data_IF_051037053199
#
_entry.id   IF_051037053199
#
_cell.length_a   1.000
_cell.length_b   1.000
_cell.length_c   1.000
_cell.angle_alpha   90.00
_cell.angle_beta   90.00
_cell.angle_gamma   90.00
#
_symmetry.space_group_name_H-M   'P 1'
#
loop_
_entity.id
_entity.type
_entity.pdbx_description
1 polymer ?
#
# COMPACT_ATOMS: atom_id res chain seq x y z
N UNK A 1 -7.57 30.89 -8.41
CA UNK A 1 -7.19 29.45 -8.78
C UNK A 1 -5.87 28.93 -7.68
N UNK A 2 -6.07 29.41 -6.31
CA UNK A 2 -5.61 29.22 -5.24
C UNK A 2 -6.44 27.56 -4.19
N UNK A 3 -7.30 27.49 -4.62
CA UNK A 3 -8.37 26.55 -3.32
C UNK A 3 -7.67 25.01 -4.02
N UNK A 4 -6.53 24.93 -4.70
CA UNK A 4 -6.07 23.29 -5.01
C UNK A 4 -4.79 22.87 -4.45
N UNK A 5 -4.46 23.70 -3.67
CA UNK A 5 -3.41 23.35 -2.65
C UNK A 5 -3.62 23.70 -1.41
N UNK A 6 -5.02 23.84 -0.74
CA UNK A 6 -5.08 24.29 0.53
C UNK A 6 -5.50 23.06 1.47
N UNK A 7 -4.23 22.40 2.12
CA UNK A 7 -4.01 20.88 2.54
C UNK A 7 -3.44 21.48 4.26
N UNK A 8 -4.27 20.45 5.00
CA UNK A 8 -4.07 21.59 6.53
C UNK A 8 -2.78 21.16 6.65
N UNK A 9 -2.42 21.72 8.02
CA UNK A 9 -1.11 22.04 8.92
C UNK A 9 -0.85 20.23 8.59
N UNK A 10 -1.51 19.96 9.62
CA UNK A 10 -1.46 18.47 10.11
C UNK A 10 -1.08 17.11 8.89
N UNK A 11 -1.93 17.21 7.82
CA UNK A 11 -1.46 16.57 6.44
C UNK A 11 -0.40 16.87 5.87
N UNK A 12 -0.04 17.93 5.80
CA UNK A 12 1.80 18.30 5.43
C UNK A 12 2.95 17.89 6.26
N UNK A 13 2.42 18.20 7.58
CA UNK A 13 3.21 17.33 8.60
C UNK A 13 3.44 15.83 8.44
N UNK A 14 2.37 15.00 7.87
CA UNK A 14 2.08 13.78 7.50
C UNK A 14 2.95 13.56 6.17
N UNK A 15 2.66 14.12 5.41
CA UNK A 15 3.91 13.63 4.05
C UNK A 15 4.92 14.44 4.56
N UNK A 16 5.57 15.23 4.82
CA UNK A 16 6.94 15.49 5.76
C UNK A 16 7.29 14.31 6.25
N UNK A 17 6.70 14.01 7.23
CA UNK A 17 7.52 12.81 8.21
C UNK A 17 7.70 11.15 7.35
N UNK A 18 6.56 11.26 6.51
CA UNK A 18 6.01 10.22 5.37
C UNK A 18 7.67 9.73 4.72
N UNK A 19 7.88 11.03 4.09
CA UNK A 19 9.33 11.48 3.05
C UNK A 19 10.41 11.41 3.98
N UNK A 20 10.44 12.08 5.24
CA UNK A 20 11.59 11.97 6.32
C UNK A 20 11.66 10.55 6.56
N UNK A 21 11.26 9.83 6.85
CA UNK A 21 11.23 7.93 7.31
C UNK A 21 11.53 7.64 6.10
N UNK A 22 10.75 7.46 5.14
CA UNK A 22 11.80 7.00 3.63
C UNK A 22 13.07 7.14 3.09
N UNK A 23 13.38 8.72 3.64
CA UNK A 23 14.93 9.01 3.06
C UNK A 23 15.36 8.13 3.96
N UNK A 24 15.17 8.65 5.55
CA UNK A 24 16.31 7.77 6.67
C UNK A 24 16.16 5.83 6.02
N UNK A 25 15.06 5.42 5.85
CA UNK A 25 15.27 4.00 5.46
C UNK A 25 16.36 3.69 4.00
N UNK A 26 15.78 4.79 3.40
CA UNK A 26 16.73 4.56 1.85
C UNK A 26 18.24 4.58 1.91
N UNK A 27 18.72 5.59 2.90
CA UNK A 27 20.05 6.02 3.24
C UNK A 27 20.52 4.50 3.80
N UNK A 28 19.73 4.17 4.81
CA UNK A 28 20.15 2.65 5.30
C UNK A 28 20.59 1.73 4.13
N UNK A 29 19.29 1.85 3.62
CA UNK A 29 19.58 0.72 2.19
C UNK A 29 20.79 1.10 1.55
N UNK A 30 20.67 1.71 1.15
CA UNK A 30 22.41 2.51 0.21
C UNK A 30 23.56 1.99 1.22
N UNK A 31 23.68 2.35 2.55
CA UNK A 31 24.58 1.87 3.07
C UNK A 31 24.91 0.42 3.47
N UNK A 32 24.00 -0.23 3.50
CA UNK A 32 23.88 -1.32 3.34
C UNK A 32 24.44 -2.45 1.61
N UNK A 33 24.09 -1.64 1.07
CA UNK A 33 25.01 -2.12 -0.55
C UNK A 33 26.74 -1.33 -0.69
N UNK A 34 26.73 -0.64 0.05
CA UNK A 34 28.34 -0.28 0.41
C UNK A 34 28.99 -1.16 1.02
N UNK A 35 28.41 -1.77 2.05
CA UNK A 35 29.64 -2.30 2.77
C UNK A 35 29.43 -3.50 2.54
N UNK A 36 28.52 -4.09 1.57
CA UNK A 36 28.44 -5.51 1.23
C UNK A 36 29.54 -5.54 -0.08
N UNK A 37 30.30 -7.13 0.50
CA UNK A 37 31.07 -7.76 -0.71
C UNK A 37 30.78 -7.84 -2.01
N UNK A 38 30.99 -7.75 -2.86
CA UNK A 38 30.58 -7.72 -4.42
C UNK A 38 30.00 -9.28 -5.08
N UNK A 39 30.31 -9.98 -4.34
CA UNK A 39 30.06 -11.47 -4.76
C UNK A 39 28.28 -11.76 -4.32
N UNK A 40 27.81 -11.07 -2.98
CA UNK A 40 26.09 -11.12 -2.56
C UNK A 40 25.38 -10.22 -3.76
N UNK A 41 26.28 -9.10 -4.55
CA UNK A 41 25.23 -7.97 -4.75
C UNK A 41 23.86 -7.84 -5.21
N UNK A 42 23.78 -8.66 -6.32
CA UNK A 42 22.84 -8.91 -7.16
C UNK A 42 21.32 -9.46 -6.54
N UNK A 43 22.11 -10.59 -5.46
CA UNK A 43 20.88 -10.85 -4.95
C UNK A 43 20.29 -10.29 -3.85
N UNK A 44 21.21 -9.28 -3.06
CA UNK A 44 20.86 -8.15 -1.95
C UNK A 44 20.11 -7.13 -2.40
N UNK A 45 20.45 -6.29 -3.90
CA UNK A 45 19.83 -5.49 -4.26
C UNK A 45 18.27 -5.21 -4.70
N UNK A 46 18.25 -6.80 -5.32
CA UNK A 46 16.48 -7.24 -5.41
C UNK A 46 15.95 -7.27 -4.22
N UNK A 47 16.37 -7.71 -3.11
CA UNK A 47 15.78 -8.17 -2.07
C UNK A 47 15.31 -6.59 -1.26
N UNK A 48 15.93 -5.94 -1.29
CA UNK A 48 16.04 -4.18 -0.66
C UNK A 48 14.97 -4.03 -1.43
N UNK A 49 14.03 -3.70 -2.65
CA UNK A 49 13.60 -3.36 -3.16
C UNK A 49 12.15 -3.66 -2.72
N UNK A 50 11.99 -5.16 -2.68
CA UNK A 50 11.08 -6.21 -2.24
C UNK A 50 10.45 -5.67 -1.15
N UNK A 51 11.58 -5.57 0.02
CA UNK A 51 11.38 -4.93 1.21
C UNK A 51 10.67 -3.89 1.57
N UNK A 52 11.28 -2.95 0.38
CA UNK A 52 11.29 -1.33 0.71
C UNK A 52 10.12 -1.60 -0.12
N UNK A 53 9.28 -1.71 -1.08
CA UNK A 53 8.14 -1.64 -1.34
C UNK A 53 7.03 -1.70 -0.32
N UNK A 54 7.64 -3.19 0.47
CA UNK A 54 6.35 -3.29 1.58
C UNK A 54 5.65 -2.79 2.50
N UNK A 55 7.60 -2.05 3.02
CA UNK A 55 8.09 -1.05 4.04
C UNK A 55 6.87 0.13 3.88
N UNK A 56 6.96 0.54 2.46
CA UNK A 56 6.23 1.83 1.93
C UNK A 56 5.39 1.42 1.93
N UNK A 57 4.34 0.44 2.08
CA UNK A 57 3.22 -0.09 2.09
C UNK A 57 2.23 -0.17 3.21
N UNK A 58 3.10 -0.55 4.52
CA UNK A 58 3.05 -0.71 5.52
C UNK A 58 2.83 0.87 6.39
N UNK A 59 3.85 1.68 6.60
CA UNK A 59 3.89 3.07 6.48
C UNK A 59 3.28 4.00 6.22
N UNK A 60 2.77 3.73 4.95
CA UNK A 60 1.80 4.47 4.10
C UNK A 60 0.05 4.12 4.95
N UNK A 61 -0.27 3.06 5.21
CA UNK A 61 -1.65 2.07 5.72
C UNK A 61 -1.13 2.67 7.39
N UNK A 62 -0.44 3.00 7.78
CA UNK A 62 -0.34 3.80 9.31
C UNK A 62 -0.64 4.68 9.08
N UNK A 63 -0.20 5.30 8.55
CA UNK A 63 0.28 6.72 8.41
C UNK A 63 -1.13 7.27 8.05
N UNK A 64 -1.32 7.26 6.68
CA UNK A 64 -3.13 7.47 6.25
C UNK A 64 -4.45 7.44 7.30
N UNK A 65 -4.20 6.53 8.58
CA UNK A 65 -5.24 6.34 9.25
C UNK A 65 -5.08 8.18 10.06
N UNK A 66 -4.25 8.57 10.20
CA UNK A 66 -4.26 9.57 11.00
C UNK A 66 -4.45 11.21 9.88
N UNK A 67 -4.74 11.07 8.66
CA UNK A 67 -5.20 12.22 7.44
C UNK A 67 -6.43 12.54 8.29
N UNK A 68 -6.56 14.01 8.11
CA UNK A 68 -7.40 14.60 8.12
C UNK A 68 -8.62 14.49 6.64
N UNK A 69 -9.88 14.84 7.21
CA UNK A 69 -11.10 14.85 6.58
C UNK A 69 -10.51 15.99 5.50
N UNK A 70 -10.34 16.25 4.12
CA UNK A 70 -10.61 17.18 3.13
C UNK A 70 -11.68 16.67 2.29
N UNK A 71 -12.50 18.14 2.12
CA UNK A 71 -13.45 17.79 0.59
C UNK A 71 -12.50 17.85 -0.74
N UNK A 72 -11.38 17.59 -0.77
CA UNK A 72 -10.83 16.86 -2.20
C UNK A 72 -10.17 15.94 -1.51
N UNK A 73 -10.20 14.95 -0.52
CA UNK A 73 -9.21 14.02 -0.22
C UNK A 73 -8.61 12.90 -1.10
N UNK A 74 -9.16 12.68 -2.31
CA UNK A 74 -8.30 11.79 -3.29
C UNK A 74 -7.20 12.49 -3.73
N UNK A 75 -7.60 13.51 -4.08
CA UNK A 75 -6.14 14.31 -4.92
C UNK A 75 -5.28 14.41 -3.90
N UNK A 76 -5.22 14.79 -2.85
CA UNK A 76 -4.34 15.29 -1.04
C UNK A 76 -3.77 13.23 -1.22
N UNK A 77 -4.26 12.38 -1.44
CA UNK A 77 -4.15 10.84 -1.20
C UNK A 77 -3.22 10.49 -2.08
N UNK A 78 -3.62 11.00 -3.43
CA UNK A 78 -2.61 11.11 -4.50
C UNK A 78 -1.26 11.41 -4.28
N UNK A 79 -1.26 12.39 -3.67
CA UNK A 79 -0.24 13.23 -3.71
C UNK A 79 0.96 13.13 -2.66
N UNK A 80 0.20 12.07 -1.36
CA UNK A 80 0.55 11.70 -0.62
C UNK A 80 1.61 10.17 -0.98
N UNK A 81 0.96 9.63 -1.48
CA UNK A 81 1.53 8.03 -2.69
C UNK A 81 2.10 8.86 -2.65
N UNK A 82 2.58 9.72 -4.06
CA UNK A 82 3.11 10.31 -5.00
C UNK A 82 4.52 10.64 -4.47
N UNK A 83 4.65 11.10 -3.28
CA UNK A 83 5.74 11.74 -2.39
C UNK A 83 6.75 10.55 -2.50
N UNK A 84 6.37 9.26 -2.21
CA UNK A 84 7.31 8.20 -2.11
C UNK A 84 7.84 7.88 -3.64
N UNK A 85 7.16 8.52 -4.64
CA UNK A 85 7.85 8.19 -5.65
C UNK A 85 9.30 8.51 -5.81
N UNK A 86 9.90 9.51 -5.63
CA UNK A 86 11.39 9.65 -5.49
C UNK A 86 12.34 8.38 -5.28
N UNK A 87 11.81 8.44 -4.34
CA UNK A 87 12.55 7.20 -3.30
C UNK A 87 12.37 5.54 -4.24
N UNK A 88 11.17 5.44 -4.68
CA UNK A 88 11.02 4.55 -5.83
C UNK A 88 12.18 4.84 -6.97
N UNK A 89 11.74 5.57 -7.65
CA UNK A 89 12.71 5.54 -8.33
C UNK A 89 13.56 5.40 -8.03
N UNK A 90 14.81 6.12 -7.32
CA UNK A 90 15.96 6.02 -7.03
C UNK A 90 16.53 4.52 -6.23
N UNK A 91 15.59 4.01 -6.08
CA UNK A 91 15.94 2.15 -6.02
C UNK A 91 15.69 1.55 -7.28
N UNK A 92 14.59 1.86 -8.38
CA UNK A 92 15.00 1.29 -8.78
C UNK A 92 16.18 1.17 -9.81
N UNK A 93 16.35 2.33 -9.71
CA UNK A 93 17.80 3.12 -10.79
C UNK A 93 19.05 2.10 -10.54
N UNK A 94 18.97 2.43 -8.55
CA UNK A 94 20.29 1.56 -8.39
C UNK A 94 20.55 -0.20 -8.52
N UNK A 95 19.50 -0.33 -8.57
CA UNK A 95 19.11 -1.72 -9.11
C UNK A 95 19.29 -2.24 -10.54
N UNK A 96 19.18 -1.41 -11.63
CA UNK A 96 19.32 -1.65 -12.86
C UNK A 96 17.72 -1.82 -13.62
N UNK A 97 16.78 -1.54 -12.85
CA UNK A 97 14.88 -1.69 -12.55
C UNK A 97 14.66 -1.25 -14.16
N UNK A 98 14.77 -1.16 -15.59
CA UNK A 98 14.37 -0.34 -16.10
C UNK A 98 12.95 -0.53 -16.76
N UNK A 99 11.68 0.17 -16.14
CA UNK A 99 10.49 -0.17 -16.63
C UNK A 99 9.63 0.22 -15.56
N UNK A 100 8.05 1.03 -16.36
CA UNK A 100 7.21 1.36 -15.74
C UNK A 100 6.57 0.68 -14.95
N UNK A 101 6.46 -0.70 -14.66
CA UNK A 101 6.07 -1.84 -14.44
C UNK A 101 6.98 -1.95 -12.67
N UNK A 102 7.81 -1.03 -12.17
CA UNK A 102 8.65 -0.60 -11.01
C UNK A 102 7.45 0.13 -10.05
N UNK A 103 6.49 0.81 -10.74
CA UNK A 103 5.37 1.98 -10.07
C UNK A 103 4.43 0.82 -10.00
N UNK A 104 4.05 -0.25 -10.06
CA UNK A 104 2.96 -0.92 -9.60
C UNK A 104 2.96 -1.17 -7.88
N UNK A 105 3.67 -1.47 -7.00
CA UNK A 105 3.77 -1.19 -6.04
C UNK A 105 2.69 0.30 -5.11
N UNK A 106 3.34 1.67 -6.48
CA UNK A 106 2.99 2.78 -5.90
C UNK A 106 1.28 2.65 -6.29
N UNK A 107 0.94 2.10 -6.98
CA UNK A 107 -0.57 2.43 -7.60
C UNK A 107 -1.32 1.01 -6.73
N UNK A 108 -0.81 -0.15 -6.07
CA UNK A 108 -1.24 -0.36 -5.01
C UNK A 108 -1.71 0.00 -3.52
N UNK A 109 -0.45 0.72 -3.00
CA UNK A 109 -0.25 1.61 -2.17
C UNK A 109 -1.99 2.67 -2.49
N UNK A 110 -1.65 3.57 -3.41
CA UNK A 110 -2.07 4.62 -3.82
C UNK A 110 -4.19 4.13 -3.45
N UNK A 111 -4.72 2.72 -4.18
CA UNK A 111 -5.61 1.91 -4.53
C UNK A 111 -6.21 1.32 -2.65
N UNK A 112 -5.27 0.96 -1.75
CA UNK A 112 -5.29 0.84 -0.76
C UNK A 112 -5.17 2.48 0.30
N UNK A 113 -5.03 2.77 -0.24
CA UNK A 113 -5.00 4.16 0.98
C UNK A 113 -6.71 4.84 0.54
N UNK A 114 -6.62 4.90 -0.49
CA UNK A 114 -8.45 5.12 -0.74
C UNK A 114 -9.34 4.54 -0.44
N UNK A 115 -9.09 3.31 0.01
CA UNK A 115 -9.88 2.25 0.98
C UNK A 115 -9.88 2.52 2.43
N UNK A 116 -9.25 2.76 2.74
CA UNK A 116 -9.04 2.97 4.21
C UNK A 116 -9.88 4.61 5.04
N UNK A 117 -8.91 5.49 3.84
CA UNK A 117 -9.68 6.96 3.30
C UNK A 117 -11.41 6.88 2.86
N UNK A 118 -11.98 6.08 2.64
CA UNK A 118 -13.52 5.65 1.97
C UNK A 118 -13.95 5.26 3.65
N UNK A 119 -13.38 4.12 3.87
CA UNK A 119 -13.71 3.19 5.49
C UNK A 119 -14.11 4.87 6.39
N UNK A 120 -12.59 5.88 6.47
CA UNK A 120 -12.79 6.62 7.67
C UNK A 120 -14.01 7.78 7.24
N UNK A 121 -13.71 8.36 6.12
CA UNK A 121 -15.45 9.04 5.79
C UNK A 121 -16.46 8.63 5.91
N UNK A 122 -16.84 7.07 5.64
CA UNK A 122 -18.09 6.76 6.26
C UNK A 122 -18.47 6.60 7.84
N UNK A 123 -17.60 6.93 8.72
CA UNK A 123 -17.45 6.18 9.81
C UNK A 123 -17.61 7.98 10.32
N UNK A 124 -16.65 8.74 10.08
CA UNK A 124 -16.91 10.16 10.69
C UNK A 124 -18.56 10.57 9.79
N UNK A 125 -19.23 10.29 9.17
CA UNK A 125 -20.06 10.91 8.38
C UNK A 125 -21.37 10.33 9.21
N UNK A 126 -21.25 9.03 9.67
CA UNK A 126 -21.84 8.33 11.22
C UNK A 126 -21.74 8.84 12.46
N UNK A 127 -21.32 10.14 12.59
CA UNK A 127 -20.53 10.77 13.61
C UNK A 127 -19.96 10.01 14.54
N UNK A 128 -19.37 8.82 14.30
CA UNK A 128 -18.19 8.17 15.00
C UNK A 128 -17.01 9.54 15.52
N UNK A 129 -16.23 9.01 16.68
CA UNK A 129 -14.95 9.98 17.54
C UNK A 129 -14.39 9.14 16.95
N UNK A 130 -13.29 10.21 16.63
CA UNK A 130 -11.86 9.96 16.27
C UNK A 130 -11.15 9.19 16.45
N UNK A 131 -11.31 8.52 17.93
CA UNK A 131 -10.46 7.80 18.54
C UNK A 131 -11.09 6.22 18.41
N UNK A 132 -12.62 5.83 17.90
CA UNK A 132 -13.43 5.02 17.79
C UNK A 132 -12.84 4.53 16.25
N UNK A 133 -12.44 5.19 15.54
CA UNK A 133 -12.27 5.39 13.68
C UNK A 133 -11.13 5.33 13.66
N UNK A 134 -9.87 5.58 14.66
CA UNK A 134 -8.86 4.98 14.48
C UNK A 134 -8.58 3.51 14.91
N UNK A 135 -9.40 2.98 15.98
CA UNK A 135 -9.65 1.29 16.31
C UNK A 135 -9.57 1.39 15.53
N UNK A 136 -10.85 1.07 14.58
CA UNK A 136 -11.69 0.24 13.88
C UNK A 136 -10.54 0.23 13.02
N UNK A 137 -9.99 1.02 12.13
CA UNK A 137 -9.21 1.20 11.24
C UNK A 137 -7.82 0.55 11.22
N UNK A 138 -7.27 0.51 12.63
CA UNK A 138 -6.15 -0.16 13.03
C UNK A 138 -6.14 -1.51 13.01
N UNK A 139 -7.68 -1.99 13.64
CA UNK A 139 -7.95 -3.62 13.50
C UNK A 139 -8.33 -4.06 12.04
N UNK A 140 -9.34 -3.07 11.18
CA UNK A 140 -8.81 -3.80 9.77
C UNK A 140 -7.82 -3.87 8.77
N UNK A 141 -6.77 -3.45 9.08
CA UNK A 141 -5.72 -3.19 8.51
C UNK A 141 -4.98 -4.34 9.16
N UNK A 142 -4.95 -4.20 10.24
CA UNK A 142 -3.86 -5.91 10.96
C UNK A 142 -5.00 -6.98 10.21
N UNK A 143 -6.36 -7.22 10.14
CA UNK A 143 -6.82 -7.90 9.73
C UNK A 143 -6.83 -8.16 8.52
N UNK A 144 -6.58 -7.36 7.82
CA UNK A 144 -6.32 -7.33 5.95
C UNK A 144 -4.92 -7.62 5.55
N UNK A 145 -3.93 -7.17 6.41
CA UNK A 145 -2.37 -7.52 6.33
C UNK A 145 -2.03 -9.09 7.21
N UNK A 146 -2.35 -9.03 8.19
CA UNK A 146 -1.87 -10.30 8.93
C UNK A 146 -2.90 -11.50 8.68
N UNK A 147 -3.76 -11.30 9.00
CA UNK A 147 -5.12 -12.27 8.90
C UNK A 147 -4.51 -13.12 7.81
N UNK A 148 -5.09 -12.59 6.69
CA UNK A 148 -4.67 -13.19 4.98
C UNK A 148 -3.24 -13.81 5.22
N UNK A 149 -2.52 -12.98 5.64
CA UNK A 149 -0.97 -13.83 5.45
C UNK A 149 -0.68 -15.21 6.74
N UNK A 150 -1.45 -14.90 7.60
CA UNK A 150 -1.29 -16.44 8.26
C UNK A 150 -2.46 -17.78 7.84
N UNK A 151 -3.39 -17.00 6.72
CA UNK A 151 -3.81 -17.95 6.19
C UNK A 151 -3.47 -18.61 4.79
N UNK A 152 -2.87 -17.71 4.38
CA UNK A 152 -1.66 -18.53 3.21
C UNK A 152 -0.78 -19.07 3.47
N UNK A 153 0.24 -18.63 4.73
CA UNK A 153 1.26 -19.52 5.15
C UNK A 153 0.34 -21.18 6.06
N UNK A 154 -1.05 -20.93 6.43
CA UNK A 154 -1.85 -22.47 6.73
C UNK A 154 -2.24 -23.69 5.44
N UNK A 155 -2.49 -22.30 4.13
CA UNK A 155 -2.53 -22.51 3.29
C UNK A 155 -1.26 -23.42 2.62
N UNK A 156 -0.40 -23.17 2.09
CA UNK A 156 1.12 -23.25 2.14
C UNK A 156 1.15 -24.79 2.87
N UNK A 157 1.16 -24.52 3.91
CA UNK A 157 1.94 -25.96 4.86
C UNK A 157 1.04 -26.62 4.67
N UNK A 158 -0.45 -27.30 4.87
CA UNK A 158 -1.13 -28.43 4.21
C UNK A 158 -1.48 -28.75 2.58
N UNK A 159 -0.62 -27.58 2.05
CA UNK A 159 -0.73 -28.12 0.36
C UNK A 159 0.55 -28.92 -0.13
N UNK A 160 1.57 -28.61 1.39
CA UNK A 160 2.49 -28.80 0.96
C UNK A 160 3.33 -28.19 -0.31
N UNK A 161 3.30 -27.12 -1.06
CA UNK A 161 3.42 -26.46 -2.45
C UNK A 161 4.78 -25.99 -1.92
N UNK A 162 5.48 -26.50 -3.33
CA UNK A 162 6.90 -25.98 -3.43
C UNK A 162 6.29 -24.17 -3.79
N UNK A 163 6.30 -23.38 -3.62
CA UNK A 163 6.08 -22.00 -3.81
C UNK A 163 8.00 -21.56 -4.33
N UNK A 164 7.45 -21.35 -5.79
CA UNK A 164 8.91 -20.85 -6.68
C UNK A 164 8.46 -19.52 -6.84
N UNK A 165 7.47 -19.22 -6.77
CA UNK A 165 7.59 -17.43 -6.76
C UNK A 165 6.05 -17.33 -5.93
N UNK A 166 6.01 -15.71 -5.75
CA UNK A 166 5.13 -14.86 -4.78
C UNK A 166 3.97 -15.13 -6.09
N UNK A 167 4.08 -15.15 -7.55
CA UNK A 167 2.90 -15.11 -8.61
C UNK A 167 3.01 -16.85 -9.16
N UNK A 168 2.54 -17.87 -7.77
CA UNK A 168 2.64 -19.27 -8.41
C UNK A 168 1.18 -19.70 -8.86
N UNK A 169 0.84 -20.15 -9.56
CA UNK A 169 -0.34 -20.72 -10.13
C UNK A 169 -1.49 -21.34 -9.02
N UNK A 170 -0.58 -21.81 -8.11
CA UNK A 170 -1.18 -22.86 -6.96
C UNK A 170 -1.26 -21.96 -5.97
N UNK A 171 -1.41 -20.73 -5.98
CA UNK A 171 -1.65 -19.83 -4.87
C UNK A 171 -3.13 -19.26 -5.44
N UNK A 172 -4.23 -19.87 -4.84
CA UNK A 172 -5.76 -18.91 -4.93
C UNK A 172 -5.54 -17.67 -5.18
N UNK A 173 -6.41 -16.84 -6.07
CA UNK A 173 -6.18 -14.88 -6.28
C UNK A 173 -7.02 -14.34 -5.40
N UNK A 174 -7.84 -15.15 -4.73
CA UNK A 174 -8.01 -14.29 -3.36
C UNK A 174 -6.81 -13.90 -2.24
N UNK A 175 -6.08 -14.92 -2.62
CA UNK A 175 -5.11 -14.07 -1.58
C UNK A 175 -3.91 -12.76 -1.73
N UNK A 176 -4.50 -12.59 -3.12
CA UNK A 176 -3.92 -11.38 -3.89
C UNK A 176 -5.25 -10.45 -3.81
N UNK A 177 -5.75 -10.02 -2.86
CA UNK A 177 -6.42 -9.11 -2.10
C UNK A 177 -5.30 -8.53 -1.29
N UNK A 178 -4.92 -8.86 -0.54
CA UNK A 178 -4.28 -8.56 0.21
C UNK A 178 -3.25 -7.79 -0.34
N UNK A 179 -2.83 -6.47 0.20
CA UNK A 179 -1.83 -5.71 -0.69
C UNK A 179 -0.53 -5.34 -0.47
N UNK A 180 0.12 -6.43 0.43
CA UNK A 180 1.53 -6.77 0.77
C UNK A 180 1.67 -7.73 0.01
N UNK A 181 0.76 -8.98 0.10
CA UNK A 181 0.92 -10.04 -1.73
C UNK A 181 1.04 -9.79 -2.60
N UNK A 182 -0.18 -8.77 -3.22
CA UNK A 182 0.07 -8.40 -4.58
C UNK A 182 1.21 -7.08 -4.37
N UNK A 183 1.67 -6.32 -3.97
CA UNK A 183 3.06 -5.73 -3.66
C UNK A 183 4.40 -6.25 -3.95
N UNK A 184 4.06 -7.27 -2.73
CA UNK A 184 5.43 -7.95 -2.90
C UNK A 184 5.34 -8.87 -4.03
N UNK A 185 4.06 -9.49 -4.76
CA UNK A 185 4.27 -10.13 -6.14
C UNK A 185 4.60 -9.20 -7.24
N UNK A 186 4.30 -7.77 -7.06
CA UNK A 186 4.61 -7.33 -8.18
C UNK A 186 6.04 -7.57 -8.11
N UNK A 187 6.29 -6.51 -6.93
CA UNK A 187 8.11 -6.28 -6.83
C UNK A 187 9.09 -7.23 -7.48
N UNK A 188 8.54 -8.97 -6.61
CA UNK A 188 9.44 -9.89 -7.19
C UNK A 188 9.50 -10.34 -8.63
N UNK A 189 8.31 -9.88 -9.29
CA UNK A 189 7.83 -9.83 -10.61
C UNK A 189 8.68 -9.24 -11.17
N UNK A 190 9.49 -7.93 -10.97
CA UNK A 190 10.25 -7.15 -11.59
C UNK A 190 11.59 -7.57 -11.52
N UNK A 191 11.81 -8.17 -10.24
CA UNK A 191 13.53 -8.98 -9.99
C UNK A 191 13.58 -10.13 -10.83
N UNK A 192 12.69 -10.34 -11.87
CA UNK A 192 13.04 -11.44 -12.93
C UNK A 192 12.10 -13.05 -11.90
N UNK A 193 11.73 -12.91 -10.94
CA UNK A 193 11.14 -14.19 -10.29
C UNK A 193 10.17 -14.45 -11.08
N UNK A 194 9.79 -16.04 -11.19
CA UNK A 194 8.35 -16.24 -12.33
C UNK A 194 7.26 -15.54 -11.75
N UNK A 195 6.97 -15.40 -13.08
CA UNK A 195 5.17 -14.64 -13.01
C UNK A 195 4.54 -15.54 -13.70
N UNK A 196 4.00 -16.72 -13.05
CA UNK A 196 2.91 -17.60 -13.89
C UNK A 196 1.43 -17.24 -13.50
N UNK A 197 1.30 -16.13 -13.16
CA UNK A 197 -0.33 -15.73 -13.23
C UNK A 197 -0.31 -14.08 -13.47
N UNK A 198 0.70 -13.76 -14.47
CA UNK A 198 1.04 -12.42 -15.26
C UNK A 198 0.60 -11.66 -14.45
N UNK A 199 -0.53 -10.42 -14.89
CA UNK A 199 -0.92 -9.54 -14.39
C UNK A 199 -2.19 -9.66 -13.70
N UNK A 200 -2.94 -10.88 -13.46
CA UNK A 200 -4.01 -11.21 -13.03
C UNK A 200 -4.25 -11.06 -11.52
N UNK A 201 -3.54 -11.27 -10.73
CA UNK A 201 -3.24 -10.72 -9.27
C UNK A 201 -3.93 -9.69 -8.80
N UNK A 202 -2.91 -8.65 -9.86
CA UNK A 202 -2.84 -6.75 -9.87
C UNK A 202 -4.60 -6.28 -10.38
N UNK A 203 -4.84 -7.54 -11.70
CA UNK A 203 -6.22 -6.59 -12.05
C UNK A 203 -7.49 -6.62 -10.64
N UNK A 204 -7.50 -8.31 -10.36
CA UNK A 204 -8.45 -8.11 -9.10
C UNK A 204 -8.32 -7.47 -8.41
N UNK A 205 -7.07 -7.48 -7.44
CA UNK A 205 -6.53 -6.42 -6.70
C UNK A 205 -7.28 -4.99 -6.74
N UNK A 206 -6.85 -4.51 -7.77
CA UNK A 206 -7.88 -3.43 -8.08
C UNK A 206 -8.78 -2.96 -8.53
N UNK A 207 -9.79 -4.00 -9.41
CA UNK A 207 -11.03 -4.04 -9.38
C UNK A 207 -11.97 -4.54 -7.92
N UNK A 208 -11.56 -5.76 -7.05
CA UNK A 208 -11.89 -5.17 -6.21
C UNK A 208 -12.46 -4.29 -5.05
N UNK A 209 -11.07 -3.60 -4.73
CA UNK A 209 -10.58 -2.77 -4.15
C UNK A 209 -11.53 -1.46 -4.22
N UNK A 210 -11.59 -0.69 -5.34
CA UNK A 210 -12.25 0.09 -6.32
C UNK A 210 -13.77 -0.16 -5.88
N UNK A 211 -13.88 -1.17 -6.31
CA UNK A 211 -15.17 -1.70 -5.75
C UNK A 211 -15.67 -1.46 -4.72
N UNK A 212 -15.29 -1.71 -3.93
CA UNK A 212 -15.36 -1.42 -2.20
C UNK A 212 -15.33 -0.29 -2.06
N UNK A 213 -14.64 0.87 -2.26
CA UNK A 213 -14.52 1.76 -2.52
C UNK A 213 -15.49 2.91 -2.91
N UNK A 214 -15.82 2.26 -4.03
CA UNK A 214 -17.19 3.11 -4.87
C UNK A 214 -18.40 3.02 -3.75
N UNK A 215 -18.52 1.73 -3.52
CA UNK A 215 -19.39 0.87 -2.73
C UNK A 215 -19.96 2.02 -1.87
N UNK A 216 -18.65 2.14 -0.91
CA UNK A 216 -18.83 3.12 0.34
C UNK A 216 -18.93 4.46 -0.06
N UNK A 217 -18.37 4.78 -0.43
CA UNK A 217 -19.33 6.14 -1.34
C UNK A 217 -20.71 6.65 -1.26
N UNK A 218 -21.17 5.00 -2.37
CA UNK A 218 -22.30 5.27 -2.50
C UNK A 218 -23.17 5.08 -1.37
N UNK A 219 -22.66 4.60 -0.36
CA UNK A 219 -23.58 4.01 1.12
C UNK A 219 -23.52 5.87 2.00
N UNK A 220 -21.99 6.35 1.97
CA UNK A 220 -21.79 7.91 2.37
C UNK A 220 -23.42 8.90 1.44
N UNK A 221 -23.01 8.81 0.65
CA UNK A 221 -24.45 9.32 -0.61
C UNK A 221 -25.86 9.41 -0.42
N UNK A 222 -26.20 7.78 -0.38
CA UNK A 222 -27.33 7.98 0.18
C UNK A 222 -27.71 7.83 1.74
N UNK A 223 -26.75 7.80 2.58
CA UNK A 223 -27.43 7.61 3.93
C UNK A 223 -27.92 8.55 4.67
N UNK A 224 -28.51 8.27 5.68
CA UNK A 224 -28.82 10.14 6.32
C UNK A 224 -27.24 10.72 7.13
N UNK A 225 -27.55 11.70 7.40
CA UNK A 225 -26.25 12.00 8.04
C UNK A 225 -26.70 12.09 9.54
N UNK A 226 -25.57 11.81 10.09
CA UNK A 226 -26.44 12.14 11.82
C UNK A 226 -26.11 13.22 12.44
N UNK A 227 -25.84 14.12 11.55
CA UNK A 227 -26.00 15.56 11.82
C UNK A 227 -27.89 16.23 11.84
N UNK A 228 -28.34 15.49 11.27
CA UNK A 228 -29.97 15.86 11.07
C UNK A 228 -30.91 15.01 12.39
N UNK A 229 -29.76 14.56 13.57
CA UNK A 229 -31.00 14.50 14.83
C UNK A 229 -30.37 15.01 15.32
N UNK A 230 -30.98 16.45 15.52
CA UNK A 230 -30.73 17.26 16.80
C UNK A 230 -32.10 18.11 16.32
#
# INVERSE_FOLDING_TARGET
>A
MNNFLEMSKKNRELIFSYVLINTIVLLGCFFMIILTDNSYEEDLTGKMYLYYSIFQLILNSILITLWEWEKKGFFHIAMFTLSSFPHTILLLSVNNMSGLYGLFPLIIQYIWAMVIISIKNMMMYKGKSDFHIQLILKIFICTVIIFSLIFFYYYYEYRNLVIVSIFDRRIPLIFFLNPVMTSAGTAASQLGQPNYLGHKPLGIFCIFWILISLGISILIKHGRPCYEKK
#
